data_IF_102690751955
#
_entry.id   IF_102690751955
#
_cell.length_a   1.000
_cell.length_b   1.000
_cell.length_c   1.000
_cell.angle_alpha   90.00
_cell.angle_beta   90.00
_cell.angle_gamma   90.00
#
_symmetry.space_group_name_H-M   'P 1'
#
loop_
_entity.id
_entity.type
_entity.pdbx_description
1 polymer ?
#
# COMPACT_ATOMS: atom_id res chain seq x y z
N UNK A 1 -102.57 -68.51 11.25
CA UNK A 1 -101.47 -68.93 11.04
C UNK A 1 -100.54 -68.19 9.88
N UNK A 2 -100.77 -67.92 9.21
CA UNK A 2 -100.92 -66.91 7.98
C UNK A 2 -99.98 -65.50 8.60
N UNK A 3 -100.81 -65.04 8.97
CA UNK A 3 -100.09 -63.54 10.11
C UNK A 3 -98.36 -63.64 10.30
N UNK A 4 -98.57 -64.56 11.03
CA UNK A 4 -97.11 -65.15 12.09
C UNK A 4 -95.78 -65.82 11.14
N UNK A 5 -95.85 -66.08 9.72
CA UNK A 5 -94.99 -66.46 8.52
C UNK A 5 -95.06 -64.99 7.95
N UNK A 6 -95.93 -63.92 7.58
CA UNK A 6 -95.84 -63.15 6.74
C UNK A 6 -94.77 -62.11 7.74
N UNK A 7 -95.09 -61.95 8.83
CA UNK A 7 -94.39 -61.20 9.94
C UNK A 7 -92.57 -61.66 9.93
N UNK A 8 -92.79 -62.72 9.87
CA UNK A 8 -90.74 -63.38 9.80
C UNK A 8 -90.55 -63.38 8.51
N UNK A 9 -90.91 -63.51 7.52
CA UNK A 9 -90.75 -62.88 6.48
C UNK A 9 -90.27 -61.63 6.03
N UNK A 10 -91.30 -60.72 6.42
CA UNK A 10 -90.83 -59.14 6.54
C UNK A 10 -89.52 -59.07 7.35
N UNK A 11 -89.55 -59.48 8.15
CA UNK A 11 -88.42 -59.62 9.37
C UNK A 11 -86.84 -59.62 8.36
N UNK A 12 -86.93 -61.39 8.18
CA UNK A 12 -86.21 -61.95 7.09
C UNK A 12 -85.75 -60.65 6.01
N UNK A 13 -86.58 -60.16 5.28
CA UNK A 13 -86.15 -59.63 4.21
C UNK A 13 -85.84 -57.96 4.62
N UNK A 14 -86.22 -57.22 6.13
CA UNK A 14 -85.81 -56.48 6.14
C UNK A 14 -84.35 -56.20 6.93
N UNK A 15 -83.71 -57.85 7.45
CA UNK A 15 -82.24 -58.37 7.62
C UNK A 15 -81.39 -58.25 6.28
N UNK A 16 -82.09 -58.16 5.19
CA UNK A 16 -81.65 -58.81 3.90
C UNK A 16 -81.09 -57.20 2.45
N UNK A 17 -81.89 -56.52 3.16
CA UNK A 17 -81.92 -55.37 2.23
C UNK A 17 -81.26 -54.46 3.23
N UNK A 18 -81.19 -54.25 4.94
CA UNK A 18 -80.26 -53.76 5.18
C UNK A 18 -78.78 -54.28 4.85
N UNK A 19 -78.38 -55.18 4.62
CA UNK A 19 -77.25 -55.80 4.29
C UNK A 19 -76.90 -55.92 2.84
N UNK A 20 -77.88 -55.81 2.32
CA UNK A 20 -77.70 -55.39 0.77
C UNK A 20 -77.17 -54.22 0.72
N UNK A 21 -77.64 -53.45 1.39
CA UNK A 21 -77.57 -51.66 1.36
C UNK A 21 -76.16 -51.66 2.10
N UNK A 22 -75.74 -52.05 2.62
CA UNK A 22 -74.04 -51.92 3.33
C UNK A 22 -73.16 -52.77 2.46
N UNK A 23 -73.67 -53.51 1.39
CA UNK A 23 -72.72 -54.33 0.59
C UNK A 23 -71.74 -52.93 -0.29
N UNK A 24 -70.70 -53.08 -0.76
CA UNK A 24 -70.44 -52.46 -1.82
C UNK A 24 -70.45 -52.69 -3.03
N UNK A 25 -70.93 -51.85 -3.59
CA UNK A 25 -71.43 -52.14 -5.11
C UNK A 25 -70.05 -52.38 -6.38
N UNK A 26 -70.55 -52.82 -7.35
CA UNK A 26 -69.24 -53.18 -8.51
C UNK A 26 -68.94 -51.10 -9.00
N UNK A 27 -69.99 -50.31 -9.09
CA UNK A 27 -69.62 -49.36 -8.64
C UNK A 27 -68.20 -48.52 -8.16
N UNK A 28 -68.86 -48.46 -7.11
CA UNK A 28 -67.74 -47.92 -5.86
C UNK A 28 -66.74 -48.86 -6.20
N UNK A 29 -66.44 -50.14 -6.26
CA UNK A 29 -65.83 -50.36 -6.50
C UNK A 29 -64.40 -50.62 -7.53
N UNK A 30 -65.45 -50.07 -9.09
CA UNK A 30 -64.35 -49.68 -9.81
C UNK A 30 -63.66 -48.27 -10.29
N UNK A 31 -64.80 -47.33 -8.77
CA UNK A 31 -64.50 -46.06 -9.30
C UNK A 31 -62.79 -46.20 -8.18
N UNK A 32 -62.74 -46.94 -7.25
CA UNK A 32 -61.96 -46.73 -6.13
C UNK A 32 -60.64 -47.56 -6.71
N UNK A 33 -61.10 -48.41 -7.59
CA UNK A 33 -59.71 -49.11 -8.57
C UNK A 33 -59.01 -47.66 -9.72
N UNK A 34 -59.96 -47.04 -10.22
CA UNK A 34 -59.32 -45.84 -10.65
C UNK A 34 -58.87 -44.74 -10.08
N UNK A 35 -59.61 -44.30 -8.50
CA UNK A 35 -58.45 -43.84 -7.80
C UNK A 35 -57.09 -43.75 -7.25
N UNK A 36 -56.98 -45.38 -7.01
CA UNK A 36 -55.89 -46.12 -6.94
C UNK A 36 -54.96 -46.46 -7.90
N UNK A 37 -55.48 -46.87 -9.12
CA UNK A 37 -54.60 -46.34 -10.37
C UNK A 37 -53.88 -44.76 -10.49
N UNK A 38 -54.45 -44.00 -10.30
CA UNK A 38 -54.55 -42.14 -10.18
C UNK A 38 -52.99 -41.63 -9.34
N UNK A 39 -53.52 -42.44 -8.28
CA UNK A 39 -52.56 -42.72 -7.20
C UNK A 39 -51.32 -43.25 -7.38
N UNK A 40 -51.25 -44.22 -7.95
CA UNK A 40 -49.98 -45.23 -8.34
C UNK A 40 -49.24 -44.02 -9.29
N UNK A 41 -50.07 -43.54 -10.21
CA UNK A 41 -48.79 -42.63 -11.01
C UNK A 41 -48.85 -41.52 -11.02
N UNK A 42 -49.37 -40.43 -10.14
CA UNK A 42 -49.43 -39.52 -9.27
C UNK A 42 -48.05 -40.30 -8.60
N UNK A 43 -47.49 -40.75 -7.66
CA UNK A 43 -46.91 -41.26 -6.43
C UNK A 43 -45.51 -41.77 -8.12
N UNK A 44 -45.53 -42.54 -8.98
CA UNK A 44 -44.82 -42.87 -10.02
C UNK A 44 -44.15 -41.77 -10.52
N UNK A 45 -44.51 -40.34 -10.65
CA UNK A 45 -44.51 -38.77 -11.15
C UNK A 45 -43.18 -38.49 -10.14
N UNK A 46 -44.00 -38.52 -9.02
CA UNK A 46 -43.11 -38.36 -7.42
C UNK A 46 -41.57 -38.81 -7.45
N UNK A 47 -42.28 -39.87 -7.73
CA UNK A 47 -40.44 -40.85 -7.65
C UNK A 47 -39.79 -40.57 -8.61
N UNK A 48 -39.69 -39.84 -10.00
CA UNK A 48 -39.46 -39.49 -10.99
C UNK A 48 -38.51 -37.99 -10.52
N UNK A 49 -39.37 -37.31 -9.87
CA UNK A 49 -39.26 -35.80 -9.66
C UNK A 49 -37.82 -35.59 -8.42
N UNK A 50 -38.23 -36.88 -7.50
CA UNK A 50 -37.66 -36.90 -6.70
C UNK A 50 -36.02 -37.54 -7.16
N UNK A 51 -35.81 -38.64 -8.19
CA UNK A 51 -34.67 -38.58 -8.61
C UNK A 51 -33.76 -38.00 -9.47
N UNK A 52 -34.32 -36.53 -10.19
CA UNK A 52 -34.12 -36.07 -11.26
C UNK A 52 -33.71 -34.73 -9.94
N UNK A 53 -34.35 -34.76 -8.82
CA UNK A 53 -33.61 -33.63 -7.86
C UNK A 53 -32.21 -34.28 -7.04
N UNK A 54 -32.42 -35.27 -6.91
CA UNK A 54 -31.22 -35.90 -6.12
C UNK A 54 -29.77 -36.04 -7.16
N UNK A 55 -30.15 -35.87 -8.68
CA UNK A 55 -29.25 -36.03 -9.44
C UNK A 55 -28.89 -34.47 -9.76
N UNK A 56 -29.81 -34.10 -9.81
CA UNK A 56 -29.34 -32.19 -9.48
C UNK A 56 -28.42 -31.85 -8.23
N UNK A 57 -28.82 -32.32 -7.09
CA UNK A 57 -28.30 -32.22 -5.73
C UNK A 57 -26.70 -32.68 -5.94
N UNK A 58 -26.35 -33.97 -6.69
CA UNK A 58 -25.16 -34.83 -6.63
C UNK A 58 -24.62 -33.72 -7.94
N UNK A 59 -24.80 -32.88 -8.96
CA UNK A 59 -24.23 -32.54 -9.93
C UNK A 59 -23.39 -31.46 -9.35
N UNK A 60 -24.57 -30.59 -8.41
CA UNK A 60 -24.27 -29.46 -7.27
C UNK A 60 -23.43 -29.29 -6.44
N UNK A 61 -23.16 -31.05 -5.56
CA UNK A 61 -22.20 -31.76 -4.69
C UNK A 61 -20.96 -31.47 -5.42
N UNK A 62 -20.52 -31.83 -6.73
CA UNK A 62 -19.53 -31.95 -7.50
C UNK A 62 -19.12 -30.39 -8.03
N UNK A 63 -19.82 -30.11 -8.42
CA UNK A 63 -19.59 -27.99 -8.78
C UNK A 63 -18.74 -27.75 -7.17
N UNK A 64 -19.35 -27.94 -6.03
CA UNK A 64 -19.10 -27.50 -5.00
C UNK A 64 -17.41 -27.78 -4.71
N UNK A 65 -17.17 -29.34 -4.79
CA UNK A 65 -15.80 -29.76 -4.39
C UNK A 65 -15.00 -29.36 -5.56
N UNK A 66 -15.24 -29.24 -6.83
CA UNK A 66 -14.65 -28.27 -7.32
C UNK A 66 -13.64 -26.43 -7.22
N UNK A 67 -15.42 -25.95 -6.96
CA UNK A 67 -15.03 -24.90 -5.94
C UNK A 67 -14.41 -24.47 -4.84
N UNK A 68 -14.46 -25.46 -3.98
CA UNK A 68 -13.66 -25.63 -2.43
C UNK A 68 -11.66 -25.68 -3.07
N UNK A 69 -11.47 -26.59 -4.60
CA UNK A 69 -10.34 -26.98 -4.53
C UNK A 69 -9.80 -25.97 -5.32
N UNK A 70 -10.23 -25.07 -6.06
CA UNK A 70 -10.08 -23.69 -6.69
C UNK A 70 -9.53 -22.64 -5.75
N UNK A 71 -10.43 -22.70 -5.12
CA UNK A 71 -10.49 -21.75 -3.59
C UNK A 71 -9.00 -22.09 -2.87
N UNK A 72 -8.85 -23.17 -2.77
CA UNK A 72 -7.51 -23.52 -1.66
C UNK A 72 -6.05 -23.06 -3.37
N UNK A 73 -6.23 -23.91 -3.98
CA UNK A 73 -5.16 -22.98 -4.92
C UNK A 73 -5.25 -21.91 -5.19
N UNK A 74 -6.21 -20.99 -5.16
CA UNK A 74 -6.15 -19.48 -5.14
C UNK A 74 -5.42 -18.93 -3.62
N UNK A 75 -6.27 -19.19 -2.37
CA UNK A 75 -5.18 -19.40 -1.33
C UNK A 75 -3.87 -19.39 -1.13
N UNK A 76 -3.30 -20.20 -1.80
CA UNK A 76 -1.55 -20.91 -2.13
C UNK A 76 -1.16 -19.84 -2.48
N UNK A 77 -1.78 -19.80 -4.24
CA UNK A 77 -1.14 -18.65 -5.09
C UNK A 77 -0.99 -16.74 -4.26
N UNK A 78 -1.96 -16.73 -3.65
CA UNK A 78 -1.91 -15.61 -2.95
C UNK A 78 -0.93 -15.24 -1.88
N UNK A 79 -1.05 -16.71 -0.99
CA UNK A 79 0.19 -16.74 0.16
C UNK A 79 1.49 -16.52 -0.54
N UNK A 80 2.10 -17.21 -1.94
CA UNK A 80 3.35 -17.12 -2.40
C UNK A 80 3.40 -15.84 -2.70
N UNK A 81 2.60 -14.81 -3.22
CA UNK A 81 2.61 -13.73 -3.95
C UNK A 81 2.66 -12.65 -2.89
N UNK A 82 2.09 -12.77 -1.87
CA UNK A 82 2.40 -12.10 -0.36
C UNK A 82 3.58 -12.29 -0.02
N UNK A 83 4.33 -13.42 -0.32
CA UNK A 83 5.83 -13.64 0.07
C UNK A 83 6.63 -12.80 -0.84
N UNK A 84 6.28 -12.94 -2.08
CA UNK A 84 6.97 -12.18 -3.02
C UNK A 84 7.06 -10.27 -3.02
N UNK A 85 6.33 -10.04 -2.95
CA UNK A 85 6.21 -8.78 -2.35
C UNK A 85 6.47 -8.33 -1.17
N UNK A 86 6.77 -8.89 -0.10
CA UNK A 86 7.37 -8.94 1.30
C UNK A 86 8.96 -8.40 0.81
N UNK A 87 9.18 -9.58 0.11
CA UNK A 87 10.84 -9.56 0.03
C UNK A 87 11.36 -8.25 -1.23
N UNK A 88 10.14 -8.40 -2.01
CA UNK A 88 10.47 -6.87 -3.34
C UNK A 88 10.76 -5.78 -2.35
N UNK A 89 9.90 -5.55 -1.35
CA UNK A 89 9.86 -4.35 -0.36
C UNK A 89 10.71 -4.04 0.12
N UNK A 90 11.61 -5.11 0.74
CA UNK A 90 12.77 -5.26 1.88
C UNK A 90 13.96 -4.89 0.65
N UNK A 91 14.38 -5.41 -1.01
CA UNK A 91 15.11 -5.07 -1.39
C UNK A 91 14.93 -3.72 -1.92
N UNK A 92 13.67 -3.38 -2.37
CA UNK A 92 13.79 -1.91 -2.27
C UNK A 92 14.16 -0.72 -1.17
N UNK A 93 14.17 -1.56 0.32
CA UNK A 93 14.29 -0.17 1.03
C UNK A 93 16.18 -0.29 1.20
N UNK A 94 16.83 -1.27 0.83
CA UNK A 94 18.29 -1.94 0.84
C UNK A 94 18.55 -0.74 -0.26
N UNK A 95 18.16 -0.83 -1.53
CA UNK A 95 18.24 0.05 -2.34
C UNK A 95 18.21 1.52 -2.25
N UNK A 96 17.01 2.00 -1.51
CA UNK A 96 17.05 3.07 -0.83
C UNK A 96 18.30 3.56 -0.12
N UNK A 97 18.54 2.81 0.70
CA UNK A 97 19.97 3.03 2.06
C UNK A 97 21.18 3.04 0.82
N UNK A 98 21.29 2.30 0.35
CA UNK A 98 22.37 1.96 -0.85
C UNK A 98 22.39 3.39 -2.11
N UNK A 99 21.63 3.95 -2.01
CA UNK A 99 21.22 5.30 -3.14
C UNK A 99 21.61 6.53 -2.38
N UNK A 100 20.97 6.07 -0.78
CA UNK A 100 21.14 7.48 0.08
C UNK A 100 23.36 7.43 0.70
N UNK A 101 23.32 6.53 0.39
CA UNK A 101 25.16 6.55 0.80
C UNK A 101 25.82 6.62 -0.38
N UNK A 102 25.06 6.29 -1.77
CA UNK A 102 25.98 7.12 -2.79
C UNK A 102 25.70 8.73 -2.68
N UNK A 103 24.37 8.82 -2.53
CA UNK A 103 24.43 10.16 -2.52
C UNK A 103 25.46 11.14 -1.49
N UNK A 104 25.31 10.56 -0.65
CA UNK A 104 26.60 11.11 0.71
C UNK A 104 27.85 11.05 -0.04
N UNK A 105 28.12 9.37 -0.98
CA UNK A 105 29.60 9.69 -1.46
C UNK A 105 29.82 11.01 -2.39
N UNK A 106 29.18 11.11 -2.96
CA UNK A 106 28.84 12.38 -4.53
C UNK A 106 28.96 13.67 -3.35
N UNK A 107 28.43 13.82 -2.49
CA UNK A 107 28.35 15.04 -1.62
C UNK A 107 30.16 15.17 -1.11
N UNK A 108 30.63 14.30 -0.34
CA UNK A 108 31.96 13.93 0.05
C UNK A 108 32.89 14.72 -1.31
N UNK A 109 32.66 14.07 -2.39
CA UNK A 109 33.44 14.13 -3.50
C UNK A 109 33.39 15.96 -3.98
N UNK A 110 31.96 16.09 -3.62
CA UNK A 110 32.19 17.92 -4.19
C UNK A 110 32.58 18.53 -2.92
N UNK A 111 32.42 18.12 -1.68
CA UNK A 111 33.27 19.32 -1.10
C UNK A 111 34.55 19.35 -0.62
N UNK A 112 34.63 18.50 -1.10
CA UNK A 112 36.72 17.49 -0.91
C UNK A 112 37.13 18.85 -2.53
N UNK A 113 36.43 18.43 -3.80
CA UNK A 113 36.88 19.90 -4.61
C UNK A 113 36.82 21.02 -4.40
N UNK A 114 35.63 21.54 -3.61
CA UNK A 114 35.08 22.92 -3.22
C UNK A 114 36.52 23.38 -2.49
N UNK A 115 36.96 22.83 -1.25
CA UNK A 115 37.99 23.12 -0.09
C UNK A 115 38.97 23.24 -0.68
N UNK A 116 39.33 22.40 -1.90
CA UNK A 116 40.62 22.46 -2.67
C UNK A 116 41.02 23.79 -3.66
N UNK A 117 39.54 23.99 -4.17
CA UNK A 117 39.76 24.86 -5.42
C UNK A 117 39.19 26.15 -5.33
N UNK A 118 38.42 26.67 -4.41
CA UNK A 118 37.87 27.97 -3.91
C UNK A 118 38.83 28.71 -3.22
N UNK A 119 39.60 28.68 -2.86
CA UNK A 119 40.63 29.46 -2.48
C UNK A 119 41.09 30.41 -3.83
N UNK A 120 41.54 29.95 -4.95
CA UNK A 120 41.73 30.93 -6.22
C UNK A 120 40.66 31.33 -7.07
N UNK A 121 39.43 30.61 -6.53
CA UNK A 121 37.85 31.22 -7.54
C UNK A 121 37.84 32.44 -6.31
N UNK A 122 37.81 32.05 -5.07
CA UNK A 122 37.71 33.68 -4.31
C UNK A 122 38.59 34.62 -4.41
N UNK A 123 39.69 34.36 -4.74
CA UNK A 123 40.81 35.53 -5.28
C UNK A 123 40.31 36.55 -6.03
N UNK A 124 40.11 35.43 -7.42
CA UNK A 124 40.10 35.80 -8.53
C UNK A 124 38.83 36.11 -9.00
N UNK A 125 37.53 35.89 -8.40
CA UNK A 125 36.35 36.45 -8.69
C UNK A 125 35.38 38.05 -7.69
N UNK A 126 35.96 37.07 -6.22
CA UNK A 126 35.83 37.86 -5.34
C UNK A 126 36.75 38.90 -4.64
N UNK A 127 37.89 39.08 -4.67
CA UNK A 127 38.92 39.59 -4.34
C UNK A 127 39.06 39.10 -3.07
N UNK A 128 38.56 38.37 -2.30
CA UNK A 128 38.43 37.50 -1.11
C UNK A 128 40.49 36.39 -1.19
N UNK A 129 41.27 37.15 -0.29
CA UNK A 129 42.05 36.15 0.23
C UNK A 129 41.84 35.50 1.05
N UNK A 130 42.12 33.73 1.03
CA UNK A 130 41.43 32.60 2.32
C UNK A 130 42.89 32.99 2.93
N UNK A 131 43.12 33.16 4.23
CA UNK A 131 43.93 32.99 5.17
C UNK A 131 45.17 31.71 5.76
N UNK A 132 43.95 30.89 5.71
CA UNK A 132 44.32 29.55 5.86
C UNK A 132 43.15 28.15 4.92
N UNK A 133 43.86 27.27 5.01
CA UNK A 133 43.01 25.98 3.93
C UNK A 133 41.94 26.06 4.63
N UNK A 134 40.57 25.99 3.94
CA UNK A 134 39.14 25.76 4.26
C UNK A 134 39.18 24.05 4.36
N UNK A 135 38.00 24.47 5.90
CA UNK A 135 38.11 23.25 6.03
C UNK A 135 36.56 22.21 6.14
N UNK A 136 35.92 21.00 6.80
CA UNK A 136 34.85 21.13 7.38
C UNK A 136 34.91 21.20 9.19
N UNK A 137 34.07 21.65 9.28
CA UNK A 137 34.37 22.26 10.66
C UNK A 137 33.19 21.48 11.56
N UNK A 138 33.51 20.71 12.49
CA UNK A 138 32.28 20.56 13.72
C UNK A 138 32.59 21.61 14.75
N UNK A 139 31.38 21.96 14.94
CA UNK A 139 30.80 22.87 16.59
C UNK A 139 30.20 22.27 17.45
N UNK A 140 30.40 22.11 18.74
CA UNK A 140 30.12 21.87 19.29
C UNK A 140 29.59 22.99 20.75
N UNK A 141 28.43 22.98 20.94
CA UNK A 141 27.70 23.65 22.11
C UNK A 141 26.10 23.85 22.36
N UNK A 142 26.07 23.65 23.88
CA UNK A 142 24.67 23.45 24.46
C UNK A 142 24.52 21.81 24.27
N UNK A 143 25.23 20.96 24.38
CA UNK A 143 25.22 19.49 23.99
C UNK A 143 24.73 18.89 22.80
N UNK A 144 24.69 19.77 22.00
CA UNK A 144 24.15 19.95 20.17
C UNK A 144 25.76 19.98 19.49
N UNK A 145 25.76 19.18 18.41
CA UNK A 145 26.77 19.36 16.99
C UNK A 145 26.24 19.84 16.18
N UNK A 146 27.20 21.17 15.10
CA UNK A 146 26.29 21.22 13.89
C UNK A 146 27.78 21.00 13.33
N UNK A 147 27.91 20.24 11.59
CA UNK A 147 28.48 20.67 10.73
C UNK A 147 28.83 21.46 10.01
N UNK A 148 29.79 22.16 9.74
CA UNK A 148 29.97 23.24 8.02
C UNK A 148 30.69 22.60 7.21
N UNK A 149 30.12 22.49 6.13
CA UNK A 149 30.85 21.86 4.84
C UNK A 149 32.33 22.43 4.67
N UNK A 150 31.83 23.75 4.28
CA UNK A 150 33.10 24.40 3.95
C UNK A 150 33.06 25.68 5.25
N UNK A 151 34.55 25.79 6.18
CA UNK A 151 34.78 27.06 6.76
C UNK A 151 36.16 27.35 6.74
N UNK A 152 35.87 28.51 6.37
CA UNK A 152 37.25 29.51 6.95
C UNK A 152 37.22 30.82 7.01
N UNK A 153 38.46 31.64 6.86
CA UNK A 153 38.43 33.01 7.14
C UNK A 153 39.42 33.05 5.51
N UNK A 154 39.37 34.49 5.73
CA UNK A 154 39.69 35.20 4.85
C UNK A 154 40.17 36.93 4.96
N UNK A 155 40.55 37.75 3.88
CA UNK A 155 40.60 39.25 3.78
C UNK A 155 39.80 39.58 2.29
N UNK A 156 39.11 40.46 2.70
CA UNK A 156 38.57 41.30 1.34
C UNK A 156 38.98 42.81 1.52
N UNK A 157 40.48 43.10 1.40
CA UNK A 157 41.08 44.54 1.69
C UNK A 157 41.21 44.44 2.85
N UNK A 158 41.15 45.24 3.59
CA UNK A 158 41.56 45.56 5.08
C UNK A 158 40.39 44.40 6.10
N UNK A 159 39.38 43.95 5.25
CA UNK A 159 38.23 43.36 6.46
C UNK A 159 38.02 42.02 6.53
N UNK A 160 38.42 41.41 7.71
CA UNK A 160 38.57 39.88 7.63
C UNK A 160 36.94 39.83 8.12
N UNK A 161 36.63 38.58 7.47
CA UNK A 161 35.61 37.76 7.46
C UNK A 161 35.88 36.28 7.25
N UNK A 162 34.68 35.78 7.91
CA UNK A 162 34.20 34.61 7.98
C UNK A 162 33.82 33.82 6.53
N UNK A 163 33.99 32.79 5.99
CA UNK A 163 34.06 32.29 4.46
C UNK A 163 33.14 30.93 5.48
N UNK A 164 32.08 30.62 4.65
CA UNK A 164 30.70 29.68 4.99
C UNK A 164 30.61 29.31 4.09
N UNK A 165 30.09 27.92 3.78
CA UNK A 165 29.58 27.40 2.36
C UNK A 165 29.24 25.61 2.81
N UNK A 166 27.71 25.67 2.14
CA UNK A 166 27.24 24.34 1.73
C UNK A 166 27.70 23.26 0.24
N UNK A 167 27.84 22.62 0.61
CA UNK A 167 27.91 21.24 -0.55
C UNK A 167 26.74 21.11 -0.93
N UNK A 168 26.27 20.77 -2.35
CA UNK A 168 24.82 20.08 -2.54
C UNK A 168 24.92 19.42 -4.19
N UNK A 169 24.91 18.23 -4.17
CA UNK A 169 24.85 17.91 -5.35
C UNK A 169 23.30 18.45 -6.91
N UNK A 170 22.73 18.72 -6.19
CA UNK A 170 21.37 19.31 -6.39
C UNK A 170 20.65 20.43 -5.32
N UNK A 171 20.66 21.73 -5.54
CA UNK A 171 20.61 22.52 -4.51
C UNK A 171 18.62 23.12 -4.97
N UNK A 172 17.97 23.22 -3.60
CA UNK A 172 16.67 23.16 -3.45
C UNK A 172 16.20 24.23 -2.76
N UNK A 173 15.50 25.12 -2.29
CA UNK A 173 14.89 26.21 -1.84
C UNK A 173 15.29 25.85 0.34
N UNK A 174 14.95 24.61 0.33
CA UNK A 174 14.80 23.61 1.55
C UNK A 174 16.58 24.15 1.96
N UNK A 175 16.97 23.42 1.01
CA UNK A 175 18.71 23.44 1.37
C UNK A 175 19.36 24.91 1.88
N UNK A 176 18.83 25.94 1.27
CA UNK A 176 19.40 26.96 1.49
C UNK A 176 18.85 27.49 2.70
N UNK A 177 17.26 27.57 2.88
CA UNK A 177 16.60 27.89 4.39
C UNK A 177 17.10 27.11 5.63
N UNK A 178 17.77 26.13 5.61
CA UNK A 178 18.22 25.07 6.30
C UNK A 178 19.97 25.68 6.69
N UNK A 179 20.80 25.91 5.76
CA UNK A 179 21.67 26.88 5.60
C UNK A 179 21.89 28.27 6.55
N UNK A 180 21.04 28.91 5.84
CA UNK A 180 20.29 30.27 6.69
C UNK A 180 20.30 30.09 8.31
N UNK A 181 19.41 29.15 8.51
CA UNK A 181 19.12 28.84 9.65
C UNK A 181 20.75 28.19 10.54
N UNK A 182 21.21 27.78 10.11
CA UNK A 182 22.40 27.24 10.72
C UNK A 182 23.45 28.27 11.24
N UNK A 183 23.65 29.13 9.70
CA UNK A 183 24.68 30.65 9.77
C UNK A 183 24.39 31.01 10.82
N UNK A 184 22.47 31.33 11.14
CA UNK A 184 22.00 32.27 12.13
C UNK A 184 22.19 31.87 13.35
N UNK A 185 22.20 30.62 13.53
CA UNK A 185 22.99 29.63 14.92
C UNK A 185 24.00 30.07 15.72
N UNK A 186 25.31 29.78 14.29
CA UNK A 186 26.81 30.00 14.56
C UNK A 186 26.65 31.36 14.91
N UNK A 187 26.27 32.39 14.45
CA UNK A 187 26.19 33.47 14.70
C UNK A 187 25.91 34.02 16.06
N UNK A 188 24.40 33.46 16.63
CA UNK A 188 24.06 33.62 17.80
C UNK A 188 24.85 33.04 18.62
N UNK A 189 26.01 32.44 18.51
CA UNK A 189 27.05 31.49 19.08
C UNK A 189 27.83 32.31 19.43
N UNK A 190 28.22 33.19 18.98
CA UNK A 190 29.57 33.57 18.68
C UNK A 190 30.48 33.20 17.67
N UNK A 191 30.40 32.26 17.22
CA UNK A 191 30.57 31.03 16.12
C UNK A 191 31.67 31.93 15.24
N UNK A 192 30.90 32.46 14.29
CA UNK A 192 31.01 33.47 13.38
C UNK A 192 30.35 34.65 13.80
N UNK A 193 30.84 35.91 12.52
CA UNK A 193 31.11 37.21 12.87
C UNK A 193 30.05 37.29 11.82
N UNK A 194 29.32 38.99 11.94
CA UNK A 194 28.43 39.31 10.78
C UNK A 194 29.25 39.69 9.53
N UNK A 195 30.41 40.07 9.28
CA UNK A 195 31.82 40.16 8.25
C UNK A 195 31.53 38.27 8.08
N UNK A 196 30.66 38.13 7.13
CA UNK A 196 30.58 36.91 6.57
C UNK A 196 30.45 37.14 4.97
N UNK A 197 31.33 35.93 4.29
CA UNK A 197 30.81 35.60 3.03
C UNK A 197 30.22 34.08 2.82
N UNK A 198 29.07 34.00 2.36
CA UNK A 198 28.68 32.56 2.62
C UNK A 198 27.83 31.73 0.86
N UNK A 199 28.56 30.70 0.86
CA UNK A 199 28.42 30.62 -0.62
C UNK A 199 27.86 28.74 -0.48
N UNK A 200 27.10 28.45 -1.86
CA UNK A 200 27.21 27.26 -1.65
C UNK A 200 27.32 26.65 -3.37
N UNK A 201 27.86 25.49 -3.03
CA UNK A 201 28.80 24.77 -4.37
C UNK A 201 27.11 24.14 -4.70
N UNK A 202 27.30 23.67 -6.17
CA UNK A 202 26.12 22.47 -6.61
C UNK A 202 26.79 21.81 -8.15
N UNK A 203 26.30 20.79 -8.47
CA UNK A 203 26.29 19.98 -9.62
C UNK A 203 25.11 21.55 -10.37
N UNK A 204 24.21 21.44 -9.62
CA UNK A 204 22.87 21.72 -10.43
C UNK A 204 21.79 22.53 -9.38
N UNK A 205 21.31 23.01 -10.41
CA UNK A 205 20.03 24.08 -9.38
C UNK A 205 19.36 25.09 -10.67
N UNK A 206 18.08 24.92 -10.30
CA UNK A 206 17.30 25.49 -10.82
C UNK A 206 16.95 27.30 -11.09
N UNK A 207 16.85 27.99 -12.15
CA UNK A 207 17.05 29.22 -12.01
C UNK A 207 16.31 29.77 -10.57
N UNK A 208 15.06 29.55 -10.83
CA UNK A 208 14.53 29.74 -9.34
C UNK A 208 14.88 29.91 -8.48
N UNK A 209 15.67 29.03 -8.44
CA UNK A 209 16.16 28.66 -6.61
C UNK A 209 17.29 29.29 -6.55
N UNK A 210 18.47 29.18 -8.13
CA UNK A 210 19.57 30.04 -7.92
C UNK A 210 18.99 32.03 -7.58
N UNK A 211 18.07 32.12 -7.95
CA UNK A 211 17.92 33.97 -7.95
C UNK A 211 17.27 33.56 -6.24
N UNK A 212 16.31 33.12 -5.81
CA UNK A 212 16.14 32.68 -4.22
C UNK A 212 17.76 32.55 -3.60
N UNK A 213 18.70 32.10 -4.29
CA UNK A 213 19.73 32.53 -3.15
C UNK A 213 20.53 33.38 -3.43
N UNK A 214 20.44 34.00 -4.30
CA UNK A 214 21.34 35.70 -4.19
C UNK A 214 20.12 36.52 -3.56
N UNK A 215 18.73 36.24 -3.65
CA UNK A 215 18.41 37.67 -2.80
C UNK A 215 18.35 37.35 -1.83
N UNK A 216 18.78 36.12 -0.67
CA UNK A 216 19.47 35.86 0.38
C UNK A 216 20.88 36.20 0.71
N UNK A 217 21.58 36.99 -0.40
CA UNK A 217 22.56 37.04 -0.44
C UNK A 217 23.75 35.94 -0.79
N UNK A 218 23.35 34.83 -0.78
CA UNK A 218 24.16 33.68 -0.43
C UNK A 218 24.92 33.62 -2.41
N UNK A 219 25.67 33.18 -2.45
CA UNK A 219 26.58 33.00 -3.68
C UNK A 219 26.45 31.84 -4.38
N UNK A 220 26.03 31.15 -5.35
CA UNK A 220 26.22 29.62 -5.95
C UNK A 220 27.19 29.62 -6.69
N UNK A 221 28.19 28.64 -6.68
CA UNK A 221 29.26 28.43 -6.90
C UNK A 221 28.97 27.02 -8.02
N UNK A 222 29.04 27.00 -9.57
CA UNK A 222 29.21 25.57 -10.13
C UNK A 222 29.94 25.03 -10.01
N UNK A 223 29.88 23.29 -9.59
CA UNK A 223 30.79 22.41 -9.35
C UNK A 223 31.83 22.55 -10.24
N UNK A 224 31.68 23.01 -11.71
CA UNK A 224 32.68 22.63 -12.53
C UNK A 224 33.37 24.26 -12.98
N UNK A 225 33.22 25.54 -11.82
CA UNK A 225 33.88 26.29 -11.69
C UNK A 225 35.29 26.03 -10.53
N UNK A 226 34.98 25.24 -10.13
CA UNK A 226 36.28 24.35 -9.54
C UNK A 226 37.00 23.06 -9.44
#
# INVERSE_FOLDING_TARGET
>A
MEASAARKIAEVIGVVYEELKNTVTKTEFNELKEVIRELAEAQKRTEQRVEELAEAQRRTEERLTRLEAVVEELAEAQRRTEVEVRELAMAIKDTRIMVGGLSDAVGYGLEDRAIKSLPTLLRSRYEIEVDSPLVRKFVKYNGRHDEINIYGTGRKGKKILHIIGEAKARLAKKHIDDFLKLVDRLENKGIITRDRFLLVVTYSVEPEVEEYARDKGLQVIWSFEI
#
